data_IF_668228502725
#
_entry.id   IF_668228502725
#
_cell.length_a   1.000
_cell.length_b   1.000
_cell.length_c   1.000
_cell.angle_alpha   90.00
_cell.angle_beta   90.00
_cell.angle_gamma   90.00
#
_symmetry.space_group_name_H-M   'P 1'
#
loop_
_entity.id
_entity.type
_entity.pdbx_description
1 polymer ?
#
# COMPACT_ATOMS: atom_id res chain seq x y z
N UNK A 1 11.90 -20.62 17.17
CA UNK A 1 11.47 -19.65 17.13
C UNK A 1 9.83 -19.15 17.42
N UNK A 2 9.77 -18.18 18.31
CA UNK A 2 8.40 -18.20 18.58
C UNK A 2 8.09 -16.58 17.61
N UNK A 3 7.21 -16.08 17.31
CA UNK A 3 6.57 -14.75 16.11
C UNK A 3 5.53 -14.04 17.27
N UNK A 4 5.19 -13.14 16.80
CA UNK A 4 4.19 -12.62 17.70
C UNK A 4 3.91 -11.01 17.08
N UNK A 5 2.82 -10.87 16.97
CA UNK A 5 1.62 -9.90 16.74
C UNK A 5 1.08 -8.65 17.32
N UNK A 6 1.62 -6.86 16.90
CA UNK A 6 1.08 -5.94 18.05
C UNK A 6 0.74 -5.17 17.46
N UNK A 7 0.83 -4.10 17.56
CA UNK A 7 0.12 -2.83 17.01
C UNK A 7 1.37 -2.14 16.68
N UNK A 8 2.53 -1.96 17.30
CA UNK A 8 3.77 -1.53 16.60
C UNK A 8 4.61 -2.57 15.57
N UNK A 9 3.76 -3.62 14.54
CA UNK A 9 5.00 -4.63 13.85
C UNK A 9 4.62 -6.08 14.10
N UNK A 10 5.04 -7.04 13.26
CA UNK A 10 5.42 -8.30 13.23
C UNK A 10 7.05 -8.45 13.56
N UNK A 11 6.88 -9.62 14.82
CA UNK A 11 8.33 -9.82 15.20
C UNK A 11 8.49 -10.97 15.57
N UNK A 12 9.86 -11.62 15.74
CA UNK A 12 10.54 -12.71 16.13
C UNK A 12 11.51 -12.68 17.39
N UNK A 13 11.76 -13.84 17.75
CA UNK A 13 12.49 -14.29 18.90
C UNK A 13 13.04 -15.53 18.24
N UNK A 14 14.35 -15.60 18.06
CA UNK A 14 15.07 -16.81 17.72
C UNK A 14 15.58 -17.54 18.86
N UNK A 15 16.39 -16.78 19.75
CA UNK A 15 16.82 -16.76 21.49
C UNK A 15 16.33 -16.30 22.17
N UNK A 16 15.76 -16.84 23.64
CA UNK A 16 15.65 -16.31 24.92
C UNK A 16 15.94 -14.73 24.82
N UNK A 17 15.31 -13.46 25.16
CA UNK A 17 15.55 -12.35 25.13
C UNK A 17 16.32 -11.56 23.73
N UNK A 18 15.91 -11.96 22.49
CA UNK A 18 16.16 -11.64 21.48
C UNK A 18 14.92 -11.33 20.82
N UNK A 19 14.68 -10.06 20.11
CA UNK A 19 13.82 -9.72 19.34
C UNK A 19 13.87 -8.95 18.38
N UNK A 20 13.19 -9.46 16.95
CA UNK A 20 13.38 -8.57 15.70
C UNK A 20 12.07 -8.59 15.13
N UNK A 21 12.25 -7.18 14.71
CA UNK A 21 11.30 -6.82 13.97
C UNK A 21 11.08 -7.03 12.35
N UNK A 22 10.50 -8.03 11.97
CA UNK A 22 10.07 -8.50 10.52
C UNK A 22 9.29 -7.30 9.72
N UNK A 23 9.69 -7.06 8.35
CA UNK A 23 9.12 -5.96 7.85
C UNK A 23 8.34 -7.39 6.70
N UNK A 24 6.91 -7.32 6.33
CA UNK A 24 6.36 -7.82 5.82
C UNK A 24 6.04 -7.18 4.19
N UNK A 25 7.09 -7.47 3.38
CA UNK A 25 7.08 -7.53 1.65
C UNK A 25 7.24 -8.66 1.14
N UNK A 26 5.98 -8.08 -0.04
CA UNK A 26 5.22 -8.88 -1.40
C UNK A 26 6.30 -8.87 -2.44
N UNK A 27 7.25 -10.34 -2.51
CA UNK A 27 8.17 -10.45 -3.36
C UNK A 27 8.09 -9.88 -4.86
N UNK A 28 6.54 -10.51 -5.58
CA UNK A 28 5.79 -10.22 -6.48
C UNK A 28 5.69 -8.60 -7.25
N UNK A 29 5.00 -7.92 -5.55
CA UNK A 29 4.83 -6.73 -6.16
C UNK A 29 5.47 -5.16 -5.13
N UNK A 30 6.83 -5.87 -4.91
CA UNK A 30 7.40 -4.88 -3.89
C UNK A 30 6.69 -4.11 -2.57
N UNK A 31 5.18 -4.70 -2.70
CA UNK A 31 4.61 -3.96 -1.66
C UNK A 31 4.95 -4.32 -0.47
N UNK A 32 5.53 -3.24 0.59
CA UNK A 32 5.54 -3.27 1.99
C UNK A 32 3.77 -3.53 2.63
N UNK A 33 3.54 -4.10 3.78
CA UNK A 33 2.43 -3.84 4.12
C UNK A 33 2.69 -2.64 4.68
N UNK A 34 2.35 -1.38 4.71
CA UNK A 34 2.36 -0.10 5.29
C UNK A 34 1.66 -0.22 6.92
N UNK A 35 1.81 -0.81 7.79
CA UNK A 35 0.49 -1.12 8.90
C UNK A 35 1.63 -1.39 10.28
N UNK A 36 1.58 -0.29 10.59
CA UNK A 36 1.97 -0.58 12.17
C UNK A 36 1.23 -1.59 13.03
N UNK A 37 0.18 -2.20 12.87
CA UNK A 37 -0.59 -2.90 13.19
C UNK A 37 -0.79 -4.44 12.70
N UNK A 38 -0.48 -5.32 13.38
CA UNK A 38 -0.23 -6.36 13.08
C UNK A 38 -1.39 -7.51 14.14
N UNK A 39 -2.40 -7.59 14.06
CA UNK A 39 -3.27 -8.09 14.59
C UNK A 39 -3.19 -9.65 15.24
N UNK A 40 -2.39 -10.99 14.36
CA UNK A 40 -2.52 -12.42 14.57
C UNK A 40 -1.35 -13.10 13.88
N UNK A 41 -0.93 -13.75 14.79
CA UNK A 41 -0.02 -14.39 13.59
C UNK A 41 -0.46 -16.36 13.61
N UNK A 42 0.04 -17.06 13.09
CA UNK A 42 -0.38 -18.35 13.11
C UNK A 42 0.46 -19.37 12.77
N UNK A 43 0.80 -20.19 12.84
CA UNK A 43 1.74 -21.53 12.33
C UNK A 43 0.90 -22.49 11.55
N UNK A 44 0.66 -22.80 10.57
CA UNK A 44 -0.08 -23.97 9.42
C UNK A 44 0.67 -24.65 9.12
N UNK A 45 1.20 -26.20 9.65
CA UNK A 45 1.89 -26.65 9.17
C UNK A 45 3.65 -25.68 8.58
N UNK A 46 4.27 -26.10 7.45
CA UNK A 46 5.46 -24.86 7.27
C UNK A 46 5.10 -23.80 7.38
N UNK A 47 3.63 -23.62 6.75
CA UNK A 47 3.24 -21.97 6.19
C UNK A 47 2.99 -21.08 8.04
N UNK A 48 3.56 -20.02 7.57
CA UNK A 48 3.89 -18.66 8.88
C UNK A 48 2.92 -17.66 7.71
N UNK A 49 1.74 -17.45 8.58
CA UNK A 49 0.24 -16.49 8.64
C UNK A 49 0.60 -15.43 9.26
N UNK A 50 0.46 -14.19 8.92
CA UNK A 50 0.15 -12.70 9.71
C UNK A 50 -0.68 -12.35 8.53
N UNK A 51 -1.84 -11.76 9.83
CA UNK A 51 -2.48 -11.04 9.87
C UNK A 51 -2.80 -9.43 10.22
N UNK A 52 -2.89 -8.57 9.12
CA UNK A 52 -3.39 -7.05 9.55
C UNK A 52 -4.42 -6.54 9.38
N UNK A 53 -4.85 -5.36 9.38
CA UNK A 53 -6.31 -4.69 8.99
C UNK A 53 -6.42 -4.31 7.68
N UNK A 54 -5.32 -4.83 7.27
CA UNK A 54 -5.59 -4.48 5.40
C UNK A 54 -5.13 -5.83 4.93
N UNK A 55 -5.42 -6.98 5.41
CA UNK A 55 -5.29 -8.42 4.79
C UNK A 55 -4.16 -9.17 5.29
N UNK A 56 -3.97 -10.36 4.71
CA UNK A 56 -3.33 -11.51 5.54
C UNK A 56 -1.80 -11.48 4.53
N UNK A 57 -0.78 -12.28 5.20
CA UNK A 57 0.38 -12.22 4.73
C UNK A 57 0.90 -13.68 5.22
N UNK A 58 1.45 -14.63 4.50
CA UNK A 58 1.89 -15.57 4.32
C UNK A 58 3.49 -15.91 3.66
N UNK A 59 4.09 -16.54 4.44
CA UNK A 59 5.50 -17.32 4.05
C UNK A 59 5.93 -18.81 4.26
N UNK A 60 6.19 -19.09 3.17
CA UNK A 60 6.41 -20.98 3.14
C UNK A 60 7.89 -21.35 3.97
N UNK A 61 8.51 -20.73 4.14
CA UNK A 61 9.68 -21.06 4.85
C UNK A 61 9.74 -21.65 6.58
N UNK A 62 8.22 -21.07 7.46
CA UNK A 62 7.91 -21.01 8.50
C UNK A 62 8.83 -20.17 9.70
N UNK A 63 9.98 -19.68 8.89
CA UNK A 63 10.76 -18.48 9.79
C UNK A 63 11.26 -17.41 9.36
N UNK A 64 10.21 -17.34 8.93
CA UNK A 64 9.87 -15.36 8.04
C UNK A 64 11.28 -14.88 7.99
N UNK A 65 11.79 -15.45 7.28
CA UNK A 65 13.16 -15.59 7.22
C UNK A 65 13.36 -14.88 5.63
N UNK A 66 12.74 -15.46 4.57
CA UNK A 66 12.16 -15.21 3.09
C UNK A 66 11.28 -14.04 3.17
N UNK A 67 10.65 -14.34 2.04
CA UNK A 67 9.74 -13.16 1.37
C UNK A 67 8.37 -13.74 1.72
N UNK A 68 7.36 -12.79 1.50
CA UNK A 68 6.06 -13.03 2.10
C UNK A 68 5.80 -12.87 0.80
N UNK A 69 3.79 -13.29 0.44
CA UNK A 69 2.84 -13.00 -0.53
C UNK A 69 1.52 -12.45 0.40
N UNK A 70 1.33 -11.11 -0.06
CA UNK A 70 0.41 -10.71 0.58
C UNK A 70 -1.03 -10.79 -0.13
N UNK A 71 -2.14 -11.22 0.67
CA UNK A 71 -3.37 -11.45 -0.18
C UNK A 71 -4.06 -10.66 0.67
N UNK A 72 -4.82 -9.85 -0.06
CA UNK A 72 -5.99 -8.91 0.02
C UNK A 72 -7.00 -8.60 -0.81
N UNK A 73 -8.71 -8.49 -0.41
CA UNK A 73 -9.37 -8.01 -1.48
C UNK A 73 -9.28 -6.59 -1.95
N UNK A 74 -9.26 -6.72 -3.02
CA UNK A 74 -8.96 -5.47 -3.82
C UNK A 74 -10.82 -5.32 -4.66
N UNK A 75 -11.37 -4.38 -4.86
CA UNK A 75 -12.34 -4.09 -5.89
C UNK A 75 -11.94 -4.48 -7.07
N UNK A 76 -12.71 -5.02 -7.57
CA UNK A 76 -12.73 -4.63 -9.51
C UNK A 76 -13.06 -3.20 -9.64
N UNK A 77 -11.78 -2.52 -10.68
CA UNK A 77 -11.89 -1.67 -11.60
C UNK A 77 -12.68 -1.65 -12.66
N UNK A 78 -13.80 -0.99 -12.56
CA UNK A 78 -14.62 -0.84 -14.02
C UNK A 78 -13.79 -0.15 -14.90
N UNK A 79 -14.16 -0.58 -16.26
CA UNK A 79 -12.97 0.35 -17.33
C UNK A 79 -13.34 1.69 -16.99
N UNK A 80 -12.22 2.25 -17.42
CA UNK A 80 -12.23 4.04 -17.03
C UNK A 80 -12.03 4.38 -15.91
N UNK A 81 -12.21 3.42 -14.78
CA UNK A 81 -11.97 3.82 -13.42
C UNK A 81 -11.45 3.83 -12.44
N UNK A 82 -11.01 4.31 -11.37
CA UNK A 82 -9.87 4.44 -10.42
C UNK A 82 -10.56 4.53 -9.36
N UNK A 83 -9.57 4.14 -7.96
CA UNK A 83 -9.95 4.10 -6.63
C UNK A 83 -8.94 4.80 -6.00
N UNK A 84 -8.89 5.27 -4.76
CA UNK A 84 -7.40 5.38 -3.79
C UNK A 84 -8.18 4.85 -2.45
N UNK A 85 -7.33 4.21 -2.07
CA UNK A 85 -7.63 3.32 -0.50
C UNK A 85 -6.51 3.88 0.18
N UNK A 86 -6.59 3.30 1.74
CA UNK A 86 -7.60 3.65 2.86
C UNK A 86 -8.69 5.15 2.48
N UNK A 87 -9.27 5.40 1.69
CA UNK A 87 -10.15 6.49 2.22
C UNK A 87 -11.28 6.81 2.97
N UNK A 88 -11.30 7.84 4.55
CA UNK A 88 -10.20 8.93 4.41
C UNK A 88 -9.07 8.24 4.71
N UNK A 89 -8.03 8.54 4.35
CA UNK A 89 -6.52 8.55 4.20
C UNK A 89 -6.06 9.27 5.82
N UNK A 90 -5.38 8.76 5.90
CA UNK A 90 -4.32 9.90 7.08
C UNK A 90 -3.33 8.97 6.95
N UNK A 91 -1.83 10.23 6.74
CA UNK A 91 -0.33 9.58 6.50
C UNK A 91 0.48 9.20 7.65
N UNK A 92 -0.62 9.75 8.99
CA UNK A 92 -0.21 9.45 10.84
C UNK A 92 -0.96 7.75 10.73
N UNK A 93 -1.33 7.17 10.59
CA UNK A 93 -2.49 5.74 10.63
C UNK A 93 -1.96 4.70 9.76
N UNK A 94 -1.80 5.16 8.18
CA UNK A 94 -2.24 4.37 7.12
C UNK A 94 -0.43 4.48 6.30
N UNK A 95 0.22 5.50 7.11
CA UNK A 95 1.57 5.44 6.07
C UNK A 95 1.61 5.79 4.51
N UNK A 96 0.70 4.98 4.02
CA UNK A 96 0.63 5.14 2.27
C UNK A 96 -0.72 5.49 2.15
N UNK A 97 -1.37 5.79 1.00
CA UNK A 97 -2.64 5.67 0.24
C UNK A 97 -1.97 5.00 -1.26
N UNK A 98 -2.95 4.03 -1.76
CA UNK A 98 -2.81 3.67 -2.97
C UNK A 98 -3.93 3.79 -4.02
N UNK A 99 -3.44 4.50 -5.18
CA UNK A 99 -4.32 4.59 -6.21
C UNK A 99 -4.43 3.37 -7.09
N UNK A 100 -5.36 2.48 -7.25
CA UNK A 100 -5.76 1.47 -8.02
C UNK A 100 -6.60 1.84 -9.54
N UNK A 101 -5.78 0.88 -10.16
CA UNK A 101 -6.55 1.49 -12.02
C UNK A 101 -5.96 -0.04 -12.40
N UNK A 102 -6.64 -0.14 -13.99
CA UNK A 102 -6.56 -0.93 -15.00
C UNK A 102 -4.88 -0.56 -15.44
N UNK A 103 -4.11 -0.65 -15.56
CA UNK A 103 -3.16 -0.27 -17.03
C UNK A 103 -3.04 -1.39 -18.06
N UNK A 104 -3.56 -1.14 -18.89
CA UNK A 104 -3.38 -1.77 -20.20
C UNK A 104 -2.10 -1.75 -21.18
N UNK A 105 -1.17 -1.44 -20.67
CA UNK A 105 0.42 -1.72 -20.99
C UNK A 105 1.33 -0.97 -20.04
N UNK A 106 2.68 -1.87 -20.68
CA UNK A 106 3.64 -1.44 -19.21
C UNK A 106 4.10 -0.23 -20.44
N UNK A 107 4.43 1.26 -18.87
CA UNK A 107 5.31 1.88 -19.42
C UNK A 107 4.86 2.94 -17.88
N UNK A 108 5.25 4.51 -18.32
CA UNK A 108 5.22 5.27 -17.83
C UNK A 108 3.62 5.91 -17.55
N UNK A 109 3.67 6.00 -16.32
CA UNK A 109 2.20 6.64 -15.37
C UNK A 109 2.69 7.51 -14.99
N UNK A 110 1.54 8.94 -14.81
CA UNK A 110 1.69 9.93 -14.21
C UNK A 110 0.74 10.14 -12.87
N UNK A 111 1.41 10.40 -11.97
CA UNK A 111 0.19 10.80 -10.59
C UNK A 111 0.24 12.19 -10.53
N UNK A 112 -0.84 12.60 -9.95
CA UNK A 112 -0.54 14.04 -9.60
C UNK A 112 -2.32 14.17 -8.76
N UNK A 113 -1.98 15.23 -7.70
CA UNK A 113 -2.84 15.10 -6.44
C UNK A 113 -2.88 16.77 -6.53
N UNK A 114 -4.54 17.06 -6.40
CA UNK A 114 -4.74 18.31 -6.60
C UNK A 114 -5.70 18.80 -5.30
N UNK A 115 -5.97 19.79 -4.88
CA UNK A 115 -6.88 20.22 -3.76
C UNK A 115 -8.03 20.65 -4.15
N UNK A 116 -9.07 21.10 -3.42
CA UNK A 116 -10.61 21.28 -3.71
C UNK A 116 -10.43 22.79 -4.76
N UNK A 117 -9.39 23.26 -4.84
CA UNK A 117 -8.93 24.55 -5.68
C UNK A 117 -8.39 24.12 -6.66
N UNK A 118 -8.02 22.53 -7.61
CA UNK A 118 -7.60 22.44 -8.60
C UNK A 118 -6.39 22.53 -8.41
N UNK A 119 -5.63 23.38 -7.59
CA UNK A 119 -4.23 23.27 -7.11
C UNK A 119 -3.32 22.40 -6.94
N UNK A 120 -2.73 21.74 -7.74
CA UNK A 120 -1.40 21.13 -7.97
C UNK A 120 -0.99 20.74 -6.32
N UNK A 121 -0.44 19.56 -5.70
CA UNK A 121 -0.39 19.60 -4.64
C UNK A 121 1.07 18.85 -4.27
N UNK A 122 0.62 17.11 -5.23
CA UNK A 122 1.86 16.28 -5.55
C UNK A 122 2.05 15.98 -7.36
N UNK A 123 2.96 15.61 -7.74
CA UNK A 123 3.46 15.03 -8.59
C UNK A 123 4.34 13.76 -8.80
N UNK A 124 4.10 12.91 -9.15
CA UNK A 124 5.32 11.62 -9.61
C UNK A 124 4.70 10.91 -10.50
N UNK A 125 5.59 10.38 -11.08
CA UNK A 125 6.02 9.83 -12.60
C UNK A 125 6.44 8.34 -11.73
N UNK A 126 6.26 7.15 -12.67
CA UNK A 126 6.79 5.33 -11.84
C UNK A 126 6.60 4.80 -13.09
N UNK A 127 7.37 4.03 -13.89
CA UNK A 127 7.05 2.75 -14.43
C UNK A 127 6.03 1.68 -13.88
N UNK A 128 5.18 1.37 -14.72
CA UNK A 128 4.30 0.34 -13.77
C UNK A 128 3.81 -0.87 -15.04
N UNK A 129 3.78 -1.63 -14.60
CA UNK A 129 3.32 -2.95 -15.61
C UNK A 129 2.21 -2.87 -15.72
N UNK A 130 2.01 -3.52 -17.15
CA UNK A 130 0.27 -3.64 -17.36
C UNK A 130 -0.18 -4.92 -16.69
N UNK A 131 -1.62 -4.45 -16.11
CA UNK A 131 -2.42 -5.41 -15.29
C UNK A 131 -3.51 -4.77 -14.88
N UNK A 132 -4.47 -6.16 -14.71
CA UNK A 132 -5.76 -5.40 -13.81
C UNK A 132 -5.13 -5.07 -12.36
N UNK A 133 -5.81 -4.22 -11.86
CA UNK A 133 -5.87 -3.53 -10.69
C UNK A 133 -3.94 -3.05 -10.55
N UNK A 134 -3.46 -2.41 -11.16
CA UNK A 134 -2.35 -1.75 -11.01
C UNK A 134 -2.59 -0.98 -10.32
N UNK A 135 -1.07 -0.47 -9.20
CA UNK A 135 -1.06 0.40 -8.15
C UNK A 135 -0.14 0.93 -8.11
N UNK A 136 -0.09 2.34 -7.92
CA UNK A 136 0.63 3.34 -7.23
C UNK A 136 0.63 4.10 -5.48
N UNK A 137 1.78 4.64 -5.04
CA UNK A 137 1.59 4.91 -3.76
C UNK A 137 1.97 6.27 -3.61
N UNK A 138 1.61 6.67 -2.81
CA UNK A 138 1.94 7.98 -1.86
C UNK A 138 1.68 7.75 -0.31
N UNK A 139 2.64 8.99 0.16
CA UNK A 139 3.23 8.84 1.36
C UNK A 139 2.57 9.93 2.18
N UNK A 140 1.85 10.87 1.33
CA UNK A 140 0.99 11.85 2.07
C UNK A 140 2.08 13.21 2.09
N UNK A 141 2.87 12.91 1.44
CA UNK A 141 3.90 14.18 1.23
C UNK A 141 3.35 15.26 0.18
N UNK A 142 3.26 16.71 0.09
CA UNK A 142 3.26 17.11 -0.64
C UNK A 142 4.70 17.32 -1.35
N UNK A 143 4.19 18.62 -2.73
CA UNK A 143 6.16 18.93 -3.69
C UNK A 143 6.54 19.85 -2.43
N UNK A 144 5.91 20.39 -1.24
CA UNK A 144 6.99 21.32 -0.46
C UNK A 144 7.43 20.22 0.86
N UNK A 145 7.66 19.10 0.84
CA UNK A 145 7.52 18.06 2.33
C UNK A 145 6.92 18.17 3.26
N UNK A 146 5.70 18.81 3.28
CA UNK A 146 4.66 18.82 3.81
C UNK A 146 3.63 18.09 3.61
N UNK A 147 2.94 17.94 4.95
CA UNK A 147 1.31 17.14 4.99
C UNK A 147 0.33 18.01 4.79
N UNK A 148 -0.68 18.11 3.60
CA UNK A 148 -1.47 18.59 3.31
C UNK A 148 -2.65 19.21 4.34
N UNK A 149 -3.38 19.95 4.53
CA UNK A 149 -4.39 19.76 5.15
C UNK A 149 -5.37 18.89 5.09
N UNK A 150 -6.41 18.65 5.91
CA UNK A 150 -7.08 18.02 6.29
C UNK A 150 -8.84 18.23 4.71
N UNK A 151 -8.79 17.17 4.26
CA UNK A 151 -10.00 17.98 3.15
C UNK A 151 -10.57 16.67 2.27
N UNK A 152 -11.16 17.02 0.92
CA UNK A 152 -11.52 16.41 -0.24
C UNK A 152 -10.14 16.78 -1.00
N UNK A 153 -9.41 15.55 -1.47
CA UNK A 153 -8.75 16.05 -2.99
C UNK A 153 -8.88 15.83 -4.07
N UNK A 154 -8.73 15.76 -5.27
CA UNK A 154 -8.60 15.03 -6.54
C UNK A 154 -7.11 14.44 -7.29
N UNK A 155 -7.56 13.22 -7.65
CA UNK A 155 -6.21 13.13 -8.21
C UNK A 155 -6.42 12.43 -9.89
N UNK A 156 -5.36 12.14 -10.67
CA UNK A 156 -5.19 12.08 -12.03
C UNK A 156 -4.72 11.33 -12.23
N UNK A 157 -4.51 10.10 -13.16
CA UNK A 157 -3.17 9.31 -13.63
C UNK A 157 -3.43 9.53 -15.08
N UNK A 158 -2.73 9.55 -15.19
CA UNK A 158 -1.95 10.16 -17.01
C UNK A 158 -1.30 8.54 -17.13
N UNK A 159 -2.07 7.06 -17.65
CA UNK A 159 -1.13 5.85 -18.59
C UNK A 159 -0.65 5.93 -19.85
N UNK A 160 0.03 5.16 -19.72
CA UNK A 160 1.01 5.24 -21.19
C UNK A 160 0.76 5.59 -22.11
N UNK A 161 -1.20 5.16 -22.86
CA UNK A 161 -1.29 5.63 -23.95
C UNK A 161 -1.98 6.86 -23.77
N UNK A 162 -1.85 7.41 -22.27
CA UNK A 162 -2.02 8.75 -22.57
C UNK A 162 -3.62 8.59 -22.13
N UNK A 163 -4.34 8.04 -21.54
CA UNK A 163 -5.19 8.07 -20.88
C UNK A 163 -5.67 8.77 -19.63
N UNK A 164 -6.65 9.87 -19.24
CA UNK A 164 -6.68 9.71 -18.31
C UNK A 164 -7.71 9.33 -17.15
N UNK A 165 -7.25 8.78 -16.14
CA UNK A 165 -8.24 8.30 -15.41
C UNK A 165 -8.18 9.61 -13.64
N UNK A 166 -9.46 9.64 -13.59
CA UNK A 166 -9.95 10.94 -12.40
C UNK A 166 -10.43 9.83 -11.56
N UNK A 167 -10.33 10.66 -9.96
CA UNK A 167 -10.61 9.97 -9.02
C UNK A 167 -10.33 11.07 -7.54
N UNK A 168 -11.00 10.97 -6.43
CA UNK A 168 -10.90 11.70 -5.36
C UNK A 168 -10.51 10.85 -4.33
N UNK A 169 -10.17 11.38 -2.85
CA UNK A 169 -9.89 10.80 -1.72
C UNK A 169 -10.41 11.59 -0.68
N UNK A 170 -10.36 11.71 0.50
CA UNK A 170 -10.89 12.65 1.99
C UNK A 170 -9.14 12.01 2.74
N UNK A 171 -8.52 13.26 2.97
CA UNK A 171 -7.18 13.47 3.81
C UNK A 171 -7.61 13.58 5.24
N UNK A 172 -7.21 12.82 6.48
CA UNK A 172 -7.17 13.45 7.72
C UNK A 172 -5.52 13.70 8.15
N UNK A 173 -5.56 14.47 8.69
CA UNK A 173 -4.54 14.55 10.25
C UNK A 173 -4.91 14.28 11.46
#
# INVERSE_FOLDING_TARGET
TAFFACEQGFYRSVELDSIEKITIVDDETGMSLPLDQMISSALAGETLWVGSDFGLAYTLDGCGCESFKILFHRPDVAENNTYAFPSPFSPSQHGEIFFVFDNPLSGEVKLEIFDFAIDNVFTMTENVNKGDKAMIQWDGVDNNGEYPANGIYFYRITLPDGEKLWGKFALLR
#
